data_IF_008413661269
#
_entry.id   IF_008413661269
#
_cell.length_a   1.000
_cell.length_b   1.000
_cell.length_c   1.000
_cell.angle_alpha   90.00
_cell.angle_beta   90.00
_cell.angle_gamma   90.00
#
_symmetry.space_group_name_H-M   'P 1'
#
loop_
_entity.id
_entity.type
_entity.pdbx_description
1 polymer ?
#
# COMPACT_ATOMS: atom_id res chain seq x y z
N UNK A 1 1.85 -4.71 -8.18
CA UNK A 1 1.54 -6.46 -8.27
C UNK A 1 0.23 -6.42 -8.25
N UNK A 2 -0.49 -5.84 -8.95
CA UNK A 2 -1.55 -5.61 -8.98
C UNK A 2 -2.35 -6.16 -10.68
N UNK A 3 -1.59 -5.72 -11.55
CA UNK A 3 -1.83 -5.94 -12.87
C UNK A 3 -0.93 -6.55 -13.68
N UNK A 4 0.34 -7.45 -13.15
CA UNK A 4 0.91 -7.94 -14.00
C UNK A 4 0.96 -9.94 -14.57
N UNK A 5 -0.26 -10.30 -13.56
CA UNK A 5 -0.45 -11.49 -14.04
C UNK A 5 -1.28 -11.44 -15.12
N UNK A 6 -1.73 -10.29 -15.28
CA UNK A 6 -2.71 -10.20 -16.69
C UNK A 6 -1.86 -10.24 -17.63
N UNK A 7 -0.55 -10.04 -17.67
CA UNK A 7 0.54 -9.77 -18.95
C UNK A 7 1.11 -11.64 -18.91
N UNK A 8 1.57 -11.93 -17.64
CA UNK A 8 2.25 -13.19 -17.85
C UNK A 8 0.98 -14.19 -18.45
N UNK A 9 0.13 -14.69 -18.01
CA UNK A 9 -0.96 -15.18 -18.49
C UNK A 9 -1.29 -15.02 -20.40
N UNK A 10 -1.06 -13.98 -20.88
CA UNK A 10 -1.21 -13.71 -22.35
C UNK A 10 -0.28 -13.60 -23.00
N UNK A 11 0.89 -14.39 -22.15
CA UNK A 11 2.43 -14.63 -22.55
C UNK A 11 3.17 -13.32 -23.43
N UNK A 12 2.53 -11.98 -22.74
CA UNK A 12 3.68 -10.99 -22.91
C UNK A 12 4.80 -10.70 -22.82
N UNK A 13 5.07 -11.29 -21.34
CA UNK A 13 6.59 -10.56 -20.56
C UNK A 13 7.12 -12.18 -21.12
N UNK A 14 8.76 -11.53 -21.10
CA UNK A 14 9.81 -12.19 -21.33
C UNK A 14 9.58 -13.26 -19.99
N UNK A 15 10.00 -14.40 -19.60
CA UNK A 15 10.70 -14.80 -18.00
C UNK A 15 12.16 -14.62 -17.74
N UNK A 16 12.77 -14.20 -16.98
CA UNK A 16 13.84 -13.37 -16.48
C UNK A 16 15.31 -14.02 -16.95
N UNK A 17 15.39 -13.65 -17.99
CA UNK A 17 16.96 -14.42 -18.02
C UNK A 17 18.09 -14.18 -16.99
N UNK A 18 18.30 -14.91 -16.25
CA UNK A 18 18.80 -14.20 -15.41
C UNK A 18 20.18 -14.57 -15.53
N UNK A 19 21.06 -15.46 -16.30
CA UNK A 19 22.26 -14.86 -16.78
C UNK A 19 22.41 -13.26 -17.28
N UNK A 20 21.92 -12.80 -18.19
CA UNK A 20 21.55 -11.69 -18.65
C UNK A 20 21.53 -10.47 -17.64
N UNK A 21 20.88 -11.05 -16.38
CA UNK A 21 20.53 -10.09 -14.95
C UNK A 21 21.56 -10.20 -13.97
N UNK A 22 22.62 -10.72 -14.72
CA UNK A 22 23.96 -10.91 -13.32
C UNK A 22 24.16 -11.87 -12.53
N UNK A 23 22.66 -13.23 -12.64
CA UNK A 23 22.78 -13.83 -11.66
C UNK A 23 23.22 -15.21 -12.15
N UNK A 24 24.27 -15.98 -11.18
CA UNK A 24 24.23 -17.23 -11.58
C UNK A 24 23.41 -18.45 -12.19
N UNK A 25 22.71 -18.35 -11.53
CA UNK A 25 21.28 -19.76 -11.42
C UNK A 25 19.88 -18.56 -11.14
N UNK A 26 18.27 -19.61 -11.39
CA UNK A 26 17.70 -18.65 -11.19
C UNK A 26 17.63 -18.58 -8.99
N UNK A 27 17.63 -20.06 -8.36
CA UNK A 27 17.76 -19.93 -7.61
C UNK A 27 18.77 -18.80 -6.48
N UNK A 28 19.81 -18.35 -7.04
CA UNK A 28 20.37 -16.95 -7.07
C UNK A 28 19.32 -15.76 -6.96
N UNK A 29 18.77 -15.87 -8.09
CA UNK A 29 17.68 -14.23 -7.77
C UNK A 29 16.87 -14.71 -6.98
N UNK A 30 16.13 -15.91 -6.01
CA UNK A 30 15.26 -15.95 -5.07
C UNK A 30 16.03 -16.20 -3.63
N UNK A 31 17.55 -16.11 -3.53
CA UNK A 31 18.47 -15.84 -2.77
C UNK A 31 18.29 -14.66 -2.45
N UNK A 32 18.35 -13.87 -3.32
CA UNK A 32 19.00 -12.30 -3.33
C UNK A 32 17.98 -11.34 -2.91
N UNK A 33 16.85 -11.81 -2.93
CA UNK A 33 15.31 -11.08 -2.35
C UNK A 33 14.80 -11.57 -1.11
N UNK A 34 14.24 -10.35 -0.26
CA UNK A 34 13.29 -10.93 0.76
C UNK A 34 12.12 -12.04 0.52
N UNK A 35 12.09 -12.79 1.25
CA UNK A 35 10.85 -14.18 1.15
C UNK A 35 9.04 -13.27 0.67
N UNK A 36 9.08 -14.17 -0.26
CA UNK A 36 7.98 -13.64 -0.61
C UNK A 36 7.43 -12.74 -1.81
N UNK A 37 8.17 -11.61 -2.30
CA UNK A 37 8.43 -10.79 -2.74
C UNK A 37 8.37 -10.76 -4.14
N UNK A 38 8.88 -12.03 -4.74
CA UNK A 38 9.05 -12.47 -5.90
C UNK A 38 7.87 -13.60 -6.67
N UNK A 39 7.13 -13.52 -5.83
CA UNK A 39 5.80 -14.77 -5.79
C UNK A 39 4.60 -13.89 -6.82
N UNK A 40 4.25 -12.62 -6.41
CA UNK A 40 3.64 -12.30 -7.70
C UNK A 40 3.94 -12.23 -9.08
N UNK A 41 5.30 -12.05 -8.77
CA UNK A 41 6.03 -12.16 -10.28
C UNK A 41 6.39 -13.90 -11.03
N UNK A 42 5.87 -14.53 -9.96
CA UNK A 42 6.23 -16.50 -10.47
C UNK A 42 4.64 -16.65 -11.00
N UNK A 43 5.12 -17.94 -12.17
CA UNK A 43 3.69 -18.61 -13.05
C UNK A 43 4.58 -19.80 -13.82
N UNK A 44 3.73 -20.60 -12.95
CA UNK A 44 4.06 -22.06 -13.60
C UNK A 44 5.66 -22.46 -13.43
N UNK A 45 6.73 -22.04 -12.11
CA UNK A 45 7.90 -22.33 -12.20
C UNK A 45 8.73 -21.26 -12.89
N UNK A 46 8.38 -20.30 -13.72
CA UNK A 46 8.87 -19.22 -14.28
C UNK A 46 8.75 -18.04 -13.51
N UNK A 47 10.31 -17.46 -13.41
CA UNK A 47 9.96 -15.86 -12.94
C UNK A 47 9.77 -14.51 -14.46
N UNK A 48 9.01 -13.43 -14.24
CA UNK A 48 8.56 -12.38 -15.05
C UNK A 48 8.99 -11.06 -14.73
N UNK A 49 9.77 -11.08 -13.67
CA UNK A 49 10.07 -9.77 -13.23
C UNK A 49 10.67 -9.79 -12.08
N UNK A 50 11.95 -8.44 -11.86
CA UNK A 50 12.28 -8.31 -11.04
C UNK A 50 12.20 -6.45 -10.12
N UNK A 51 12.44 -6.76 -8.70
CA UNK A 51 11.70 -5.78 -7.73
C UNK A 51 12.63 -4.42 -8.09
N UNK A 52 11.71 -3.68 -8.74
CA UNK A 52 12.40 -1.99 -8.33
C UNK A 52 12.22 -1.74 -6.91
N UNK A 53 11.27 -1.59 -6.03
CA UNK A 53 10.86 -1.25 -5.08
C UNK A 53 10.21 -2.42 -4.38
N UNK A 54 10.08 -2.38 -2.85
CA UNK A 54 9.42 -3.02 -2.33
C UNK A 54 9.28 -2.07 -0.96
N UNK A 55 7.95 -1.05 -0.45
CA UNK A 55 7.70 -1.10 1.12
C UNK A 55 6.34 -1.60 1.40
N UNK A 56 6.26 -1.18 2.62
CA UNK A 56 4.71 -1.24 3.61
C UNK A 56 4.47 0.07 3.11
N UNK A 57 3.33 0.50 3.78
CA UNK A 57 2.77 1.87 4.37
C UNK A 57 2.58 2.37 5.63
N UNK A 58 2.95 2.88 6.33
CA UNK A 58 3.08 3.54 6.98
C UNK A 58 2.33 4.95 7.28
N UNK A 59 1.71 5.68 8.65
CA UNK A 59 1.25 6.96 8.50
C UNK A 59 2.25 7.67 8.79
N UNK A 60 2.47 8.84 7.73
CA UNK A 60 3.24 10.38 8.11
C UNK A 60 1.91 11.27 8.65
N UNK A 61 3.10 12.12 9.55
CA UNK A 61 2.04 12.57 10.61
C UNK A 61 2.67 14.12 10.41
N UNK A 62 2.02 15.02 10.41
CA UNK A 62 2.66 16.72 10.58
C UNK A 62 2.31 17.12 11.95
N UNK A 63 3.77 17.13 12.50
CA UNK A 63 3.53 17.35 13.57
C UNK A 63 2.77 19.50 14.27
N UNK A 64 3.24 20.10 13.41
CA UNK A 64 2.61 21.34 13.04
C UNK A 64 1.19 21.15 13.61
N UNK A 65 0.31 20.67 12.54
CA UNK A 65 -0.56 20.12 12.41
C UNK A 65 -1.58 19.64 13.84
N UNK A 66 -0.65 19.05 14.44
CA UNK A 66 -1.12 18.39 15.30
C UNK A 66 -1.13 19.46 16.47
N UNK A 67 0.19 20.24 16.61
CA UNK A 67 0.21 21.14 17.85
C UNK A 67 -0.90 22.40 17.86
N UNK A 68 -1.20 22.68 16.30
CA UNK A 68 -2.22 23.37 15.81
C UNK A 68 -3.60 23.12 16.48
N UNK A 69 -4.21 21.79 16.35
CA UNK A 69 -5.24 21.51 16.95
C UNK A 69 -5.22 21.23 17.94
N UNK A 70 -4.31 21.62 19.32
CA UNK A 70 -4.38 21.43 20.83
C UNK A 70 -3.62 19.73 20.92
N UNK A 71 -3.04 19.15 20.13
CA UNK A 71 -2.56 17.90 20.29
C UNK A 71 -0.82 17.96 20.17
N UNK A 72 -0.55 17.03 20.91
CA UNK A 72 1.39 16.67 21.57
C UNK A 72 1.29 15.25 20.16
N UNK A 73 1.75 15.66 19.53
CA UNK A 73 2.25 14.71 18.23
C UNK A 73 2.59 13.14 18.89
N UNK A 74 3.78 13.89 19.70
CA UNK A 74 4.41 12.57 20.51
C UNK A 74 3.55 11.61 21.21
N UNK A 75 2.27 11.83 21.75
CA UNK A 75 1.61 11.76 22.67
C UNK A 75 0.48 11.02 22.31
N UNK A 76 -0.36 11.73 21.29
CA UNK A 76 -1.56 11.80 21.20
C UNK A 76 -1.95 11.16 19.57
N UNK A 77 -1.21 10.71 18.98
CA UNK A 77 -1.24 10.25 17.75
C UNK A 77 -2.10 8.55 17.69
N UNK A 78 -2.69 8.49 17.07
CA UNK A 78 -3.73 7.35 16.61
C UNK A 78 -2.50 6.21 16.53
N UNK A 79 -3.10 5.14 17.59
CA UNK A 79 -2.60 3.53 17.62
C UNK A 79 -3.50 2.92 17.27
N UNK A 80 -4.66 3.48 17.15
CA UNK A 80 -6.02 2.70 16.22
C UNK A 80 -6.73 3.48 15.62
N UNK A 81 -7.55 2.34 14.71
CA UNK A 81 -8.17 3.36 13.68
C UNK A 81 -9.37 4.00 14.56
N UNK A 82 -10.23 3.15 15.45
CA UNK A 82 -10.65 4.25 16.82
C UNK A 82 -10.50 5.78 17.24
N UNK A 83 -9.10 5.57 17.23
CA UNK A 83 -8.04 6.81 17.63
C UNK A 83 -8.19 7.39 16.62
N UNK A 84 -8.02 6.75 15.04
CA UNK A 84 -8.05 7.44 14.41
C UNK A 84 -8.88 9.03 13.68
N UNK A 85 -9.96 8.12 13.87
CA UNK A 85 -11.45 8.97 13.75
C UNK A 85 -11.43 10.60 14.49
N UNK A 86 -11.13 9.64 16.07
CA UNK A 86 -10.81 11.04 16.76
C UNK A 86 -10.14 12.07 16.78
N UNK A 87 -9.07 11.66 16.61
CA UNK A 87 -7.96 12.67 15.92
C UNK A 87 -8.30 13.50 14.89
N UNK A 88 -8.72 13.00 14.09
CA UNK A 88 -8.87 13.31 12.38
C UNK A 88 -10.10 14.34 12.74
N UNK A 89 -11.06 14.14 13.62
CA UNK A 89 -12.13 14.86 13.87
C UNK A 89 -11.54 16.09 14.63
N UNK A 90 -10.66 16.23 15.63
CA UNK A 90 -9.74 17.21 16.48
C UNK A 90 -9.07 17.89 15.14
N UNK A 91 -8.81 17.60 14.19
CA UNK A 91 -7.81 18.17 13.30
C UNK A 91 -8.61 18.93 12.27
N UNK A 92 -9.58 18.02 12.22
CA UNK A 92 -10.23 18.84 10.91
C UNK A 92 -10.77 20.10 11.06
N UNK A 93 -10.72 20.99 9.59
CA UNK A 93 -11.28 22.40 9.65
C UNK A 93 -12.86 22.23 8.52
N UNK A 94 -13.85 22.41 9.06
CA UNK A 94 -15.24 22.13 7.80
C UNK A 94 -15.91 23.43 8.04
N UNK A 95 -16.35 23.90 6.70
CA UNK A 95 -16.84 24.64 6.43
C UNK A 95 -18.56 24.25 5.70
N UNK A 96 -19.51 23.95 6.70
CA UNK A 96 -20.82 23.25 5.85
C UNK A 96 -19.85 21.89 5.24
N UNK A 97 -20.16 21.18 4.58
CA UNK A 97 -19.97 20.18 3.81
C UNK A 97 -18.74 20.18 3.36
N UNK A 98 -18.02 21.08 3.19
CA UNK A 98 -16.36 21.30 3.09
C UNK A 98 -15.50 20.96 3.81
N UNK A 99 -14.19 20.25 3.24
CA UNK A 99 -13.24 20.09 4.38
C UNK A 99 -12.20 20.36 3.82
N UNK A 100 -11.74 21.71 4.44
CA UNK A 100 -10.92 22.82 4.25
C UNK A 100 -9.65 21.90 4.78
N UNK A 101 -9.57 21.73 6.28
CA UNK A 101 -8.04 20.60 6.64
C UNK A 101 -8.79 19.39 6.77
N UNK A 102 -7.63 18.25 6.71
CA UNK A 102 -8.31 16.58 6.70
C UNK A 102 -7.30 16.54 7.81
N UNK A 103 -7.59 15.27 9.21
CA UNK A 103 -6.72 14.90 10.35
C UNK A 103 -6.28 13.81 9.34
N UNK A 104 -6.45 13.10 8.36
CA UNK A 104 -6.33 11.89 7.98
C UNK A 104 -6.53 11.70 6.49
N UNK A 105 -5.74 11.01 5.32
CA UNK A 105 -6.57 10.63 4.06
C UNK A 105 -6.15 8.99 4.28
N UNK A 106 -6.66 8.15 3.71
CA UNK A 106 -6.53 6.84 2.79
C UNK A 106 -5.65 6.73 1.53
N UNK A 107 -5.69 8.14 0.83
CA UNK A 107 -5.21 7.98 -0.67
C UNK A 107 -6.27 7.24 -1.41
N UNK A 108 -6.29 6.16 -1.07
CA UNK A 108 -7.12 5.48 -1.77
C UNK A 108 -8.06 3.96 -0.82
N UNK A 109 -9.16 4.48 -0.05
CA UNK A 109 -9.67 3.65 1.22
C UNK A 109 -10.38 2.20 0.18
N UNK A 110 -10.09 2.10 -1.07
CA UNK A 110 -10.16 0.79 -1.77
C UNK A 110 -8.93 0.13 -2.25
N UNK A 111 -7.50 0.17 -2.38
CA UNK A 111 -6.72 0.19 -2.25
C UNK A 111 -6.41 -1.46 -1.65
N UNK A 112 -5.98 -2.97 -2.22
CA UNK A 112 -5.98 -4.05 -1.24
C UNK A 112 -4.74 -3.96 -0.11
N UNK A 113 -4.31 -3.50 -0.73
CA UNK A 113 -2.60 -2.85 -0.04
C UNK A 113 -3.03 -2.48 1.87
N UNK A 114 -4.10 -1.86 1.64
CA UNK A 114 -4.51 -1.29 3.05
C UNK A 114 -6.07 -1.67 3.45
N UNK A 115 -7.03 -2.05 2.51
CA UNK A 115 -8.39 -2.67 2.69
C UNK A 115 -8.10 -3.71 3.27
N UNK A 116 -7.49 -4.56 2.38
CA UNK A 116 -7.39 -6.42 2.96
C UNK A 116 -7.03 -6.47 4.34
N UNK A 117 -6.11 -6.00 4.71
CA UNK A 117 -5.33 -6.22 5.92
C UNK A 117 -6.18 -5.40 7.28
N UNK A 118 -6.89 -4.50 6.77
CA UNK A 118 -8.02 -3.62 7.78
C UNK A 118 -8.83 -4.67 8.07
N UNK A 119 -9.02 -5.63 6.82
CA UNK A 119 -10.73 -6.71 7.28
C UNK A 119 -9.58 -7.84 8.06
N UNK A 120 -8.65 -7.78 7.48
CA UNK A 120 -7.37 -9.06 8.06
C UNK A 120 -7.23 -8.88 9.81
N UNK A 121 -7.14 -7.95 10.39
CA UNK A 121 -6.85 -7.75 11.31
C UNK A 121 -8.51 -8.08 12.55
N UNK A 122 -9.82 -7.88 11.84
CA UNK A 122 -10.95 -8.36 12.42
C UNK A 122 -10.93 -9.99 12.06
N UNK A 123 -10.01 -10.49 11.82
CA UNK A 123 -10.35 -11.89 11.41
C UNK A 123 -10.88 -12.15 10.05
N UNK A 124 -11.13 -11.34 9.41
CA UNK A 124 -12.02 -11.51 7.65
C UNK A 124 -10.77 -11.97 6.85
N UNK A 125 -11.30 -12.86 6.02
CA UNK A 125 -10.85 -13.27 4.92
C UNK A 125 -11.39 -12.18 3.03
N UNK A 126 -11.27 -11.98 2.17
CA UNK A 126 -11.94 -11.75 1.12
C UNK A 126 -12.19 -13.10 0.14
N UNK A 127 -11.41 -14.10 0.21
CA UNK A 127 -11.26 -15.40 -0.48
C UNK A 127 -10.94 -16.72 0.19
N UNK A 128 -11.71 -17.90 0.10
CA UNK A 128 -11.37 -19.17 1.30
C UNK A 128 -9.79 -19.48 0.88
N UNK A 129 -8.99 -20.30 1.74
CA UNK A 129 -8.22 -20.94 1.40
C UNK A 129 -7.91 -22.05 0.25
N UNK A 130 -8.96 -22.38 -0.40
CA UNK A 130 -9.17 -23.32 -1.53
C UNK A 130 -9.53 -22.71 -2.92
N UNK A 131 -9.43 -21.05 -2.48
CA UNK A 131 -10.10 -20.22 -3.95
C UNK A 131 -11.55 -19.56 -4.42
N UNK A 132 -12.19 -20.92 -3.86
CA UNK A 132 -13.35 -21.27 -4.42
C UNK A 132 -14.73 -20.29 -3.76
N UNK A 133 -14.55 -19.84 -2.32
CA UNK A 133 -15.34 -19.26 -1.94
C UNK A 133 -15.21 -17.70 -1.77
N UNK A 134 -16.04 -16.62 -1.81
CA UNK A 134 -16.10 -15.14 -1.49
C UNK A 134 -16.08 -14.66 -0.27
N UNK A 135 -15.49 -13.64 0.90
CA UNK A 135 -15.90 -13.21 1.62
C UNK A 135 -16.33 -14.44 2.56
N UNK A 136 -15.59 -15.02 3.79
CA UNK A 136 -15.33 -16.09 4.10
C UNK A 136 -15.56 -15.58 5.54
N UNK A 137 -15.67 -14.40 6.19
CA UNK A 137 -16.04 -13.60 6.75
C UNK A 137 -17.15 -12.26 6.84
N UNK A 138 -17.87 -12.23 6.71
CA UNK A 138 -18.99 -11.47 6.92
C UNK A 138 -19.01 -10.29 7.71
N UNK A 139 -18.91 -10.12 8.85
CA UNK A 139 -18.84 -9.71 10.22
C UNK A 139 -17.64 -8.43 9.81
N UNK A 140 -16.41 -9.44 9.93
CA UNK A 140 -15.72 -8.42 9.42
C UNK A 140 -15.60 -7.04 8.19
N UNK A 141 -15.82 -7.64 7.17
CA UNK A 141 -16.23 -6.95 6.10
C UNK A 141 -17.17 -5.85 6.34
N UNK A 142 -18.49 -6.13 7.23
CA UNK A 142 -19.22 -5.40 7.55
C UNK A 142 -18.89 -4.66 8.45
N UNK A 143 -17.99 -4.83 9.00
CA UNK A 143 -17.34 -3.46 10.02
C UNK A 143 -16.60 -2.68 8.93
N UNK A 144 -15.55 -2.96 8.40
CA UNK A 144 -15.13 -2.04 7.42
C UNK A 144 -16.26 -1.54 6.59
N UNK A 145 -16.37 -1.86 6.20
CA UNK A 145 -17.67 -0.47 5.52
C UNK A 145 -18.41 0.06 5.91
N UNK A 146 -18.79 0.10 7.41
CA UNK A 146 -19.63 1.02 8.54
C UNK A 146 -18.67 1.65 8.65
N UNK A 147 -17.24 1.72 8.80
CA UNK A 147 -15.94 2.13 8.96
C UNK A 147 -15.93 3.29 8.06
N UNK A 148 -16.09 3.02 6.67
CA UNK A 148 -15.65 3.77 5.91
C UNK A 148 -16.87 4.61 5.53
N UNK A 149 -18.37 4.21 5.59
CA UNK A 149 -19.22 5.04 5.72
C UNK A 149 -19.27 6.13 6.88
N UNK A 150 -18.68 5.93 7.91
CA UNK A 150 -18.73 6.68 9.13
C UNK A 150 -17.32 7.53 8.64
N UNK A 151 -16.33 7.34 8.06
CA UNK A 151 -15.11 8.27 7.76
C UNK A 151 -16.25 9.15 6.44
N UNK A 152 -16.44 8.76 5.66
CA UNK A 152 -16.51 9.69 4.46
C UNK A 152 -17.63 10.48 4.53
N UNK A 153 -17.97 11.49 3.04
CA UNK A 153 -19.29 12.67 3.38
C UNK A 153 -20.41 12.06 3.71
N UNK A 154 -21.06 11.35 3.79
CA UNK A 154 -22.68 11.10 4.43
C UNK A 154 -22.38 10.69 5.99
N UNK A 155 -21.06 10.90 6.45
CA UNK A 155 -20.84 10.67 7.87
C UNK A 155 -20.18 11.32 8.90
N UNK A 156 -19.05 11.58 9.09
CA UNK A 156 -18.60 12.42 9.60
C UNK A 156 -17.93 13.28 9.31
N UNK A 157 -17.74 13.44 8.04
CA UNK A 157 -16.75 14.40 6.94
C UNK A 157 -15.53 14.47 7.35
N UNK A 158 -14.77 13.53 7.38
CA UNK A 158 -13.41 12.92 7.73
C UNK A 158 -12.19 12.94 6.49
N UNK A 159 -13.00 12.58 5.20
CA UNK A 159 -12.13 11.74 3.67
C UNK A 159 -13.68 11.76 3.01
N UNK A 160 -12.82 11.51 1.91
CA UNK A 160 -13.62 11.14 0.30
C UNK A 160 -12.49 9.51 -0.08
N UNK A 161 -13.33 9.07 -0.73
CA UNK A 161 -12.66 7.96 -1.82
C UNK A 161 -12.10 8.64 -3.01
N UNK A 162 -12.65 9.68 -3.44
CA UNK A 162 -11.92 10.67 -4.34
C UNK A 162 -10.94 11.63 -4.37
N UNK A 163 -10.40 11.70 -2.98
CA UNK A 163 -9.20 12.51 -2.75
C UNK A 163 -7.96 11.39 -3.23
N UNK A 164 -7.51 12.51 -4.00
CA UNK A 164 -6.03 11.69 -4.59
C UNK A 164 -4.68 12.13 -4.04
N UNK A 165 -4.85 13.11 -3.76
CA UNK A 165 -3.51 14.40 -3.55
C UNK A 165 -2.87 14.16 -2.25
N UNK A 166 -3.30 13.75 -0.97
CA UNK A 166 -2.96 14.02 0.50
C UNK A 166 -1.30 13.94 0.45
N UNK A 167 -0.53 12.89 -0.41
CA UNK A 167 0.92 12.95 -0.57
C UNK A 167 1.52 14.26 -0.73
N UNK A 168 0.54 14.88 -1.30
CA UNK A 168 1.26 16.18 -2.21
C UNK A 168 1.13 17.21 -1.45
N UNK A 169 -0.36 17.33 -0.90
CA UNK A 169 -0.37 18.42 0.17
C UNK A 169 0.12 18.11 1.30
N UNK A 170 0.22 17.28 1.89
CA UNK A 170 1.26 16.68 3.11
C UNK A 170 2.66 17.27 3.07
N UNK A 171 3.38 17.43 2.01
CA UNK A 171 5.00 18.07 1.42
C UNK A 171 4.17 19.78 1.99
N UNK A 172 2.98 20.81 1.41
CA UNK A 172 3.15 21.57 1.64
C UNK A 172 3.04 22.30 3.10
N UNK A 173 2.92 23.77 3.30
CA UNK A 173 3.05 24.65 4.13
C UNK A 173 1.82 25.28 4.53
N UNK A 174 0.58 24.94 3.54
CA UNK A 174 -0.90 25.38 4.32
C UNK A 174 -1.43 24.52 4.83
N UNK A 175 -0.84 23.52 5.07
CA UNK A 175 -1.08 22.28 6.37
C UNK A 175 -2.69 21.56 6.22
N UNK A 176 -3.28 21.55 4.84
CA UNK A 176 -4.12 20.78 4.52
C UNK A 176 -4.61 19.62 4.96
N UNK A 177 -3.69 18.80 5.65
CA UNK A 177 -3.60 17.31 6.11
C UNK A 177 -2.40 17.10 7.24
N UNK A 178 -3.14 16.61 8.33
CA UNK A 178 -2.35 16.18 9.30
C UNK A 178 -1.55 14.87 9.36
N UNK A 179 -2.16 13.59 9.03
CA UNK A 179 -1.91 12.71 8.42
C UNK A 179 -1.96 12.18 6.88
N UNK A 180 -1.28 11.24 6.22
CA UNK A 180 -1.35 10.11 5.12
C UNK A 180 -0.17 8.89 5.14
N UNK A 181 -1.55 8.16 4.31
CA UNK A 181 -1.02 7.12 4.18
C UNK A 181 -0.23 6.67 3.10
N UNK A 182 1.46 6.24 3.27
CA UNK A 182 2.18 6.06 2.19
C UNK A 182 3.78 5.57 2.42
N UNK A 183 4.90 5.09 1.55
CA UNK A 183 5.74 4.26 1.40
C UNK A 183 7.33 5.22 2.13
N UNK A 184 8.26 4.46 2.65
CA UNK A 184 9.23 4.88 2.65
C UNK A 184 9.50 6.43 1.46
N UNK A 185 9.77 6.01 0.20
CA UNK A 185 9.63 6.99 -0.90
C UNK A 185 8.96 8.39 -0.63
N UNK A 186 8.19 8.42 0.41
CA UNK A 186 7.44 9.79 0.61
C UNK A 186 8.67 10.33 1.39
N UNK A 187 9.55 9.59 1.96
CA UNK A 187 10.84 11.13 2.78
C UNK A 187 11.64 11.90 1.39
N UNK A 188 11.49 10.88 0.37
CA UNK A 188 12.49 11.76 -0.68
C UNK A 188 11.29 12.78 -1.50
N UNK A 189 10.04 12.87 -1.41
CA UNK A 189 9.66 13.57 -1.63
C UNK A 189 9.25 14.74 -1.10
N UNK A 190 9.63 15.09 0.31
CA UNK A 190 8.86 15.87 1.26
C UNK A 190 10.43 16.39 1.10
N UNK A 191 11.62 15.82 1.12
CA UNK A 191 13.18 16.76 0.71
C UNK A 191 13.12 17.33 -0.59
N UNK A 192 12.31 17.08 -1.49
CA UNK A 192 12.85 17.65 -2.92
C UNK A 192 11.15 18.67 -3.26
N UNK A 193 10.54 18.67 -2.26
CA UNK A 193 8.49 19.64 -2.71
C UNK A 193 9.02 20.60 -1.68
N UNK A 194 9.68 20.68 -0.14
CA UNK A 194 10.00 21.14 0.59
C UNK A 194 11.18 21.02 1.58
N UNK A 195 12.09 21.14 1.53
CA UNK A 195 13.21 20.73 1.85
C UNK A 195 13.36 21.72 2.98
N UNK A 196 12.57 22.73 3.33
CA UNK A 196 12.57 23.24 4.78
C UNK A 196 11.51 22.11 5.72
N UNK A 197 10.65 21.63 5.32
CA UNK A 197 9.78 21.13 5.73
C UNK A 197 10.81 20.18 6.39
N UNK A 198 11.35 18.79 5.56
CA UNK A 198 11.91 18.00 5.32
C UNK A 198 13.42 18.20 7.05
N UNK A 199 13.62 19.72 6.73
CA UNK A 199 14.78 19.55 7.81
C UNK A 199 14.23 20.42 9.31
N UNK A 200 13.01 20.52 9.11
CA UNK A 200 12.45 21.40 10.54
C UNK A 200 12.14 20.38 11.76
N UNK A 201 12.26 18.76 11.31
CA UNK A 201 11.66 17.72 12.13
C UNK A 201 10.35 17.93 12.74
N UNK A 202 9.35 18.82 12.16
CA UNK A 202 8.11 18.43 12.26
C UNK A 202 7.07 17.50 11.46
N UNK A 203 7.77 16.76 10.84
CA UNK A 203 7.49 15.72 10.52
C UNK A 203 7.66 14.39 11.49
N UNK A 204 7.16 12.99 11.44
CA UNK A 204 7.23 11.79 11.95
C UNK A 204 6.42 10.56 11.15
N UNK A 205 7.04 9.45 11.40
CA UNK A 205 6.38 8.29 11.00
C UNK A 205 5.61 7.40 12.29
N UNK A 206 4.67 7.22 12.38
CA UNK A 206 3.79 6.22 13.03
C UNK A 206 4.12 4.65 12.61
N UNK A 207 3.38 3.56 13.17
CA UNK A 207 2.71 2.35 12.59
C UNK A 207 1.42 2.72 11.88
N UNK A 208 1.09 1.56 11.13
CA UNK A 208 -0.26 1.38 10.10
C UNK A 208 -0.59 0.96 11.64
N UNK A 209 -2.44 1.49 11.99
CA UNK A 209 -3.06 1.44 12.87
C UNK A 209 -3.76 0.16 12.77
N UNK A 210 -4.19 -0.19 14.05
CA UNK A 210 -4.85 -1.57 14.17
C UNK A 210 -6.50 -1.11 14.84
N UNK A 211 -7.81 -1.93 14.59
CA UNK A 211 -8.60 -1.61 15.26
C UNK A 211 -8.58 -2.32 16.74
N UNK A 212 -9.26 -1.62 17.84
CA UNK A 212 -9.67 -1.89 19.37
C UNK A 212 -9.44 -3.27 19.71
N UNK A 213 -10.11 -3.97 18.31
CA UNK A 213 -10.44 -5.31 18.61
C UNK A 213 -9.71 -6.24 17.79
N UNK A 214 -8.84 -6.26 17.34
CA UNK A 214 -8.27 -6.56 16.49
C UNK A 214 -7.88 -7.81 16.97
N UNK A 215 -7.87 -8.98 15.80
CA UNK A 215 -7.56 -10.51 16.93
C UNK A 215 -6.32 -11.04 15.78
N UNK A 216 -5.50 -10.16 15.44
CA UNK A 216 -4.36 -10.12 14.51
C UNK A 216 -3.50 -9.00 13.99
N UNK A 217 -2.45 -8.24 14.66
CA UNK A 217 -2.08 -7.32 14.52
C UNK A 217 -1.25 -7.74 12.89
N UNK A 218 -1.75 -7.13 12.08
CA UNK A 218 -1.52 -7.10 10.56
C UNK A 218 -1.24 -5.90 10.51
N UNK A 219 -0.12 -5.14 9.43
CA UNK A 219 -0.28 -3.63 9.15
C UNK A 219 -0.53 -3.82 7.74
N UNK A 220 -0.23 -2.68 7.12
CA UNK A 220 -0.15 -2.72 5.76
C UNK A 220 0.50 -3.49 4.73
N UNK A 221 -0.48 -4.25 3.77
CA UNK A 221 0.42 -5.49 2.99
C UNK A 221 1.34 -4.50 2.21
N UNK A 222 2.35 -4.97 1.54
CA UNK A 222 3.60 -4.45 0.97
C UNK A 222 2.86 -4.18 -0.45
N UNK A 223 3.83 -2.82 -0.84
CA UNK A 223 3.23 -2.07 -1.74
C UNK A 223 4.79 -2.03 -2.99
N UNK A 224 4.88 -2.53 -4.13
CA UNK A 224 5.98 -2.71 -4.96
C UNK A 224 5.74 -2.04 -6.16
N UNK A 225 6.80 -2.43 -7.16
CA UNK A 225 7.12 -2.21 -8.68
C UNK A 225 8.16 -2.82 -9.13
N UNK A 226 7.92 -3.65 -10.04
CA UNK A 226 8.34 -4.80 -10.89
C UNK A 226 9.05 -4.12 -12.16
N UNK A 227 10.43 -4.52 -12.64
CA UNK A 227 10.92 -4.35 -13.86
C UNK A 227 10.35 -5.57 -14.78
N UNK A 228 9.93 -5.48 -16.24
CA UNK A 228 9.41 -6.82 -16.44
C UNK A 228 9.56 -6.46 -18.24
N UNK A 229 9.97 -7.46 -19.01
CA UNK A 229 10.17 -7.91 -20.18
C UNK A 229 9.71 -7.84 -21.36
N UNK A 230 9.33 -7.22 -22.09
CA UNK A 230 8.30 -7.83 -23.37
C UNK A 230 8.54 -8.67 -23.83
N UNK A 231 7.91 -9.81 -23.87
CA UNK A 231 7.88 -11.19 -24.62
C UNK A 231 7.76 -11.29 -25.74
N UNK A 232 7.66 -10.32 -26.81
CA UNK A 232 7.27 -10.64 -27.98
C UNK A 232 8.00 -9.34 -28.62
N UNK A 233 8.92 -9.20 -28.06
CA UNK A 233 10.41 -8.93 -29.19
C UNK A 233 11.37 -10.03 -29.39
N UNK A 234 12.60 -9.86 -30.20
CA UNK A 234 13.39 -10.83 -30.50
C UNK A 234 14.06 -11.15 -29.51
N UNK A 235 14.44 -12.52 -29.11
CA UNK A 235 15.10 -12.90 -27.48
C UNK A 235 16.14 -12.11 -27.79
N UNK A 236 17.47 -11.71 -28.72
CA UNK A 236 18.61 -10.68 -28.54
C UNK A 236 18.03 -9.22 -27.80
N UNK A 237 16.62 -8.71 -27.89
CA UNK A 237 16.33 -7.60 -27.66
C UNK A 237 15.95 -7.87 -26.10
N UNK A 238 15.48 -9.09 -26.03
CA UNK A 238 15.10 -9.41 -25.01
C UNK A 238 16.16 -9.61 -23.57
N UNK A 239 17.11 -10.09 -23.75
CA UNK A 239 18.61 -10.09 -23.56
C UNK A 239 19.25 -8.74 -23.17
N UNK A 240 18.81 -8.21 -24.00
CA UNK A 240 19.81 -6.42 -23.54
C UNK A 240 18.71 -5.96 -22.89
N UNK A 241 17.74 -6.44 -22.64
CA UNK A 241 16.75 -5.78 -21.93
C UNK A 241 16.60 -5.75 -20.42
N UNK A 242 17.23 -7.46 -20.20
CA UNK A 242 17.59 -7.71 -18.84
C UNK A 242 18.93 -7.54 -18.29
N UNK A 243 19.88 -7.28 -19.54
CA UNK A 243 21.37 -6.29 -19.03
C UNK A 243 20.69 -5.16 -18.80
N UNK A 244 20.11 -4.45 -19.26
CA UNK A 244 19.70 -2.99 -19.03
C UNK A 244 18.79 -2.88 -17.75
N UNK A 245 17.78 -3.70 -17.16
CA UNK A 245 17.15 -4.18 -15.99
C UNK A 245 18.47 -4.27 -15.03
N UNK A 246 19.29 -5.47 -15.31
CA UNK A 246 20.73 -5.46 -14.35
C UNK A 246 21.47 -4.35 -13.77
N UNK A 247 21.76 -3.40 -14.98
CA UNK A 247 22.31 -2.44 -14.73
C UNK A 247 21.49 -1.15 -13.50
N UNK A 248 20.38 -0.61 -14.19
CA UNK A 248 19.34 0.30 -13.36
C UNK A 248 19.28 -0.50 -11.96
N UNK A 249 19.21 -1.59 -11.59
CA UNK A 249 19.25 -2.55 -10.30
C UNK A 249 21.09 -2.44 -9.54
N UNK A 250 22.00 -2.10 -10.33
CA UNK A 250 23.10 -2.25 -9.58
C UNK A 250 23.28 -1.01 -8.45
N UNK A 251 22.35 0.01 -8.54
CA UNK A 251 22.99 0.60 -7.35
C UNK A 251 21.96 1.15 -6.39
N UNK A 252 21.44 -0.18 -5.80
CA UNK A 252 20.42 0.04 -4.40
C UNK A 252 20.57 1.25 -3.78
N UNK A 253 22.16 1.46 -3.45
CA UNK A 253 21.80 2.48 -2.28
C UNK A 253 21.52 3.85 -2.85
N UNK A 254 21.52 4.62 -3.72
CA UNK A 254 22.07 5.32 -4.77
C UNK A 254 20.41 5.66 -4.55
N UNK A 255 18.92 4.88 -4.85
CA UNK A 255 18.36 4.56 -5.39
C UNK A 255 17.74 5.19 -3.85
N UNK A 256 18.24 4.13 -2.89
CA UNK A 256 17.39 4.50 -1.15
C UNK A 256 17.68 6.29 -0.79
N UNK A 257 19.66 6.28 -0.96
CA UNK A 257 19.69 7.56 -0.63
C UNK A 257 19.35 9.11 -1.36
N UNK A 258 18.92 8.75 -2.50
CA UNK A 258 18.73 10.03 -3.14
C UNK A 258 17.03 10.48 -3.29
N UNK A 259 16.47 8.97 -3.73
CA UNK A 259 14.97 8.99 -3.74
C UNK A 259 14.21 8.36 -2.47
N UNK A 260 14.84 7.55 -1.65
CA UNK A 260 14.24 6.64 -0.93
C UNK A 260 13.49 5.49 -1.60
N UNK A 261 13.42 5.53 -2.56
CA UNK A 261 13.59 4.05 -2.87
C UNK A 261 13.99 2.75 -2.74
N UNK A 262 13.47 1.88 -2.03
CA UNK A 262 13.70 0.55 -1.18
C UNK A 262 13.85 -0.78 -2.61
N UNK A 263 15.20 -1.18 -2.51
CA UNK A 263 15.09 -2.15 -3.61
C UNK A 263 14.56 -3.60 -2.47
N UNK A 264 13.98 -4.66 -2.75
CA UNK A 264 13.42 -5.69 -1.46
C UNK A 264 14.91 -6.49 -1.37
N UNK A 265 15.90 -6.38 -1.48
CA UNK A 265 17.19 -7.15 -1.52
C UNK A 265 17.83 -7.32 0.20
N UNK A 266 18.15 -8.84 0.19
CA UNK A 266 18.46 -9.05 1.72
C UNK A 266 19.34 -8.46 1.66
N UNK A 267 20.68 -7.99 1.37
CA UNK A 267 21.85 -6.96 1.42
C UNK A 267 21.50 -5.83 1.80
N UNK A 268 20.96 -4.95 0.65
CA UNK A 268 20.24 -3.83 1.28
C UNK A 268 19.50 -3.55 2.42
N UNK A 269 18.97 -4.25 3.20
CA UNK A 269 17.21 -4.42 4.03
C UNK A 269 18.45 -4.73 5.23
N UNK A 270 19.55 -5.47 5.34
CA UNK A 270 20.60 -5.21 6.16
C UNK A 270 21.58 -4.65 6.58
N UNK A 271 21.96 -3.39 5.50
CA UNK A 271 22.78 -2.53 5.21
C UNK A 271 22.49 -1.82 6.32
N UNK A 272 23.88 -1.07 6.89
CA UNK A 272 23.69 0.60 7.78
C UNK A 272 23.20 1.38 7.28
N UNK A 273 23.15 2.08 5.52
CA UNK A 273 22.72 2.56 5.20
C UNK A 273 20.79 2.73 5.50
N UNK A 274 20.86 1.47 4.70
CA UNK A 274 19.04 1.65 5.49
C UNK A 274 18.79 1.77 6.81
N UNK A 275 19.28 1.21 7.10
CA UNK A 275 18.99 0.99 8.66
C UNK A 275 19.12 2.65 9.99
N UNK A 276 20.21 3.66 8.81
CA UNK A 276 20.36 5.44 9.01
C UNK A 276 19.15 5.78 9.03
N UNK A 277 18.29 5.07 7.60
CA UNK A 277 17.28 6.16 7.26
C UNK A 277 16.13 6.70 8.72
N UNK A 278 16.36 7.79 8.24
CA UNK A 278 14.64 8.20 9.26
C UNK A 278 13.55 7.34 9.24
N UNK A 279 13.01 6.89 10.40
CA UNK A 279 12.30 5.82 10.86
C UNK A 279 11.60 4.88 10.18
N UNK A 280 13.33 3.86 9.56
CA UNK A 280 13.52 2.80 8.78
C UNK A 280 13.16 1.94 9.89
N UNK A 281 13.20 1.73 11.18
CA UNK A 281 12.63 0.38 11.95
C UNK A 281 11.00 0.88 12.20
N UNK A 282 10.01 2.20 12.25
CA UNK A 282 9.11 1.68 12.09
C UNK A 282 8.62 1.38 11.07
N UNK A 283 9.05 1.12 9.58
CA UNK A 283 8.67 0.12 8.15
C UNK A 283 9.10 -1.03 8.63
N UNK A 284 10.26 -1.37 9.34
CA UNK A 284 11.00 -2.91 9.29
C UNK A 284 10.07 -3.54 10.24
N UNK A 285 9.39 -2.75 11.18
CA UNK A 285 9.16 -3.68 12.43
C UNK A 285 7.36 -3.89 11.54
N UNK A 286 6.83 -2.86 10.91
CA UNK A 286 5.31 -3.52 10.81
C UNK A 286 5.89 -4.50 9.20
N UNK A 287 6.77 -4.08 8.15
CA UNK A 287 7.26 -5.12 7.40
C UNK A 287 7.26 -6.52 8.06
N UNK A 288 7.94 -6.77 8.96
CA UNK A 288 7.98 -7.85 9.89
C UNK A 288 7.05 -8.47 9.52
N UNK A 289 6.10 -8.15 9.98
CA UNK A 289 4.20 -8.84 10.20
C UNK A 289 3.16 -9.00 9.16
N UNK A 290 3.63 -7.59 8.45
CA UNK A 290 3.39 -7.40 6.54
C UNK A 290 3.10 -9.05 5.63
N UNK A 291 2.65 -8.64 4.54
CA UNK A 291 1.94 -10.10 3.44
C UNK A 291 1.78 -9.07 2.58
N UNK A 292 2.23 -9.98 1.24
CA UNK A 292 1.82 -9.70 -0.13
C UNK A 292 0.37 -9.72 -0.26
N UNK A 293 -0.43 -9.17 -0.50
CA UNK A 293 -1.60 -9.09 -0.72
C UNK A 293 -1.95 -9.35 -2.22
N UNK A 294 -2.53 -10.07 -2.91
CA UNK A 294 -2.54 -10.93 -4.31
C UNK A 294 -3.60 -11.81 -4.87
N UNK A 295 -4.36 -12.06 -5.97
CA UNK A 295 -5.36 -12.95 -6.12
C UNK A 295 -5.08 -12.98 -7.38
N UNK A 296 -4.18 -13.11 -8.16
CA UNK A 296 -3.41 -14.01 -9.38
C UNK A 296 -4.16 -12.61 -10.53
N UNK A 297 -4.48 -13.49 -11.61
CA UNK A 297 -5.45 -12.71 -12.18
C UNK A 297 -6.84 -11.83 -12.34
N UNK A 298 -7.55 -12.20 -10.85
CA UNK A 298 -8.25 -11.32 -10.42
C UNK A 298 -8.53 -10.32 -9.64
N UNK A 299 -7.18 -9.96 -9.28
CA UNK A 299 -6.59 -8.87 -8.54
C UNK A 299 -7.34 -7.58 -9.19
N UNK A 300 -7.05 -7.05 -9.99
CA UNK A 300 -7.37 -6.27 -10.62
C UNK A 300 -9.11 -5.73 -10.95
N UNK A 301 -9.65 -7.06 -11.16
CA UNK A 301 -11.68 -6.85 -11.33
C UNK A 301 -11.49 -6.68 -9.40
N UNK A 302 -11.08 -8.30 -8.92
CA UNK A 302 -11.26 -7.71 -7.23
C UNK A 302 -11.10 -6.41 -6.40
N UNK A 303 -9.96 -5.64 -6.73
CA UNK A 303 -9.59 -4.19 -6.42
C UNK A 303 -11.14 -3.62 -7.06
N UNK A 304 -11.49 -3.52 -7.95
CA UNK A 304 -12.69 -2.42 -8.87
C UNK A 304 -14.15 -2.89 -8.08
N UNK A 305 -14.07 -3.94 -7.82
CA UNK A 305 -15.45 -4.64 -7.15
C UNK A 305 -15.36 -3.76 -6.13
N UNK A 306 -14.47 -4.06 -4.60
CA UNK A 306 -13.60 -3.25 -3.58
C UNK A 306 -13.82 -1.95 -3.80
N UNK A 307 -13.76 -1.48 -4.52
CA UNK A 307 -13.47 0.54 -4.97
C UNK A 307 -15.14 0.65 -5.30
N UNK A 308 -15.64 -0.08 -5.85
CA UNK A 308 -17.61 0.17 -5.69
C UNK A 308 -17.71 0.14 -4.47
N UNK A 309 -17.50 -0.90 -3.90
CA UNK A 309 -18.73 -1.28 -2.02
C UNK A 309 -18.17 0.18 -1.51
N UNK A 310 -16.83 0.16 -1.27
CA UNK A 310 -16.45 1.55 -0.37
C UNK A 310 -17.24 2.55 -0.94
N UNK A 311 -17.47 3.45 -2.23
CA UNK A 311 -17.74 4.31 -2.60
C UNK A 311 -19.28 4.27 -2.70
N UNK A 312 -20.06 3.25 -2.43
CA UNK A 312 -21.42 3.19 -2.62
C UNK A 312 -21.93 3.44 -1.08
N UNK A 313 -21.02 3.15 -0.33
CA UNK A 313 -21.18 3.34 1.22
C UNK A 313 -20.93 4.76 1.64
N UNK A 314 -19.66 5.05 0.90
CA UNK A 314 -19.39 6.85 1.14
C UNK A 314 -19.91 8.16 0.61
N UNK A 315 -20.44 7.76 -0.65
CA UNK A 315 -20.86 8.78 -1.26
C UNK A 315 -22.85 8.42 -1.58
N UNK A 316 -22.76 7.15 -2.43
CA UNK A 316 -24.29 7.03 -3.00
C UNK A 316 -25.32 7.05 -1.71
N UNK A 317 -24.68 5.99 -0.39
CA UNK A 317 -25.58 6.65 0.80
C UNK A 317 -26.03 4.81 0.64
N UNK A 318 -25.35 4.29 -0.04
CA UNK A 318 -25.89 2.47 0.28
C UNK A 318 -25.63 2.28 1.48
N UNK A 319 -26.76 1.11 2.06
CA UNK A 319 -26.50 0.26 3.37
C UNK A 319 -25.12 -0.22 3.26
N UNK A 320 -24.18 -0.71 4.44
CA UNK A 320 -22.71 -1.28 4.63
C UNK A 320 -23.95 -2.65 4.13
N UNK A 321 -24.52 -2.95 4.74
CA UNK A 321 -25.10 -4.46 4.55
C UNK A 321 -25.43 -4.91 2.44
N UNK A 322 -26.46 -4.08 2.09
CA UNK A 322 -26.20 -4.10 0.85
C UNK A 322 -25.07 -3.80 -0.05
N UNK A 323 -24.24 -3.20 0.39
CA UNK A 323 -22.59 -2.79 -0.14
C UNK A 323 -22.08 -4.39 -0.25
N UNK A 324 -22.10 -5.17 1.17
CA UNK A 324 -21.85 -6.11 1.45
C UNK A 324 -22.39 -7.52 0.45
N UNK A 325 -23.36 -7.42 0.27
CA UNK A 325 -23.98 -8.93 -0.44
C UNK A 325 -23.64 -8.21 -1.58
N UNK A 326 -23.46 -7.27 -2.29
CA UNK A 326 -23.30 -6.74 -3.70
C UNK A 326 -21.92 -7.31 -4.10
N UNK A 327 -20.95 -6.96 -2.96
CA UNK A 327 -19.29 -7.42 -3.20
C UNK A 327 -19.35 -8.49 -3.18
N UNK A 328 -20.09 -9.39 -1.86
CA UNK A 328 -19.62 -10.86 -2.01
C UNK A 328 -20.44 -11.53 -2.93
N UNK A 329 -21.18 -11.32 -3.82
CA UNK A 329 -21.81 -11.99 -5.17
C UNK A 329 -21.15 -11.60 -6.36
N UNK A 330 -20.26 -10.28 -6.61
CA UNK A 330 -19.23 -10.08 -7.61
C UNK A 330 -17.74 -10.45 -7.38
N UNK A 331 -17.24 -10.63 -6.22
CA UNK A 331 -16.45 -11.29 -6.09
C UNK A 331 -16.47 -13.01 -6.20
N UNK A 332 -17.72 -13.65 -6.08
CA UNK A 332 -17.57 -15.41 -6.61
C UNK A 332 -17.78 -15.08 -7.57
N UNK A 333 -18.72 -14.20 -8.33
CA UNK A 333 -18.93 -14.59 -9.50
C UNK A 333 -17.44 -14.20 -10.61
N UNK A 334 -16.56 -13.39 -10.45
CA UNK A 334 -15.11 -13.37 -10.67
C UNK A 334 -14.58 -14.68 -10.43
N UNK A 335 -14.45 -15.38 -9.04
CA UNK A 335 -14.08 -16.88 -8.63
C UNK A 335 -14.52 -17.92 -9.29
N UNK A 336 -15.84 -17.84 -10.27
CA UNK A 336 -16.37 -18.83 -11.37
C UNK A 336 -15.95 -18.76 -12.61
N UNK A 337 -15.98 -17.72 -13.13
CA UNK A 337 -15.59 -17.23 -14.29
C UNK A 337 -13.85 -17.90 -14.78
N UNK A 338 -12.80 -18.25 -13.41
CA UNK A 338 -11.81 -18.95 -13.79
C UNK A 338 -11.64 -20.38 -13.18
#
# INVERSE_FOLDING_TARGET
>A
IEDEYAYIVNERLAPVDFEAAGYPSLQAVYDAYISGVLDPVTYKGQLYGLPLELTNWCIYLNKKVFRDAGLDPEKDYPKTWEEMVEVSDKIAIREGEILNRRGFDFRYPYYLVSTVPMVEQLGGKLISDDGKTAIVNDEAWLKFLKFMQEWGPNGKILGSPTYTNARKLFNKDNNDIGMCLTGLYQQGRIRSDNPDFYNSGDWMVIPFPIFKNAVKDIPAAYYGHYYMVNGQKPKENQQMAWKFVAYMLSHPEEYLTKVNIVQPTVELMNSETYKSMPYSKVFTDDMAKGHVVYYGENSAKIQSHIREAVESVMLAGVSPEDALKTLKRKVQEVLDEG
#
